data_IF_721121542563
#
_entry.id   IF_721121542563
#
_cell.length_a   1.000
_cell.length_b   1.000
_cell.length_c   1.000
_cell.angle_alpha   90.00
_cell.angle_beta   90.00
_cell.angle_gamma   90.00
#
_symmetry.space_group_name_H-M   'P 1'
#
loop_
_entity.id
_entity.type
_entity.pdbx_description
1 polymer ?
#
# COMPACT_ATOMS: atom_id res chain seq x y z
N UNK A 1 11.58 -11.95 4.01
CA UNK A 1 11.57 -11.06 2.18
C UNK A 1 9.78 -11.00 2.52
N UNK A 2 9.05 -9.85 2.32
CA UNK A 2 7.80 -9.86 2.58
C UNK A 2 6.85 -9.78 1.39
N UNK A 3 7.27 -10.63 0.35
CA UNK A 3 6.65 -10.77 -1.10
C UNK A 3 5.51 -11.07 -1.17
N UNK A 4 4.73 -11.48 0.29
CA UNK A 4 3.19 -12.90 0.52
C UNK A 4 2.62 -11.83 1.52
N UNK A 5 2.83 -10.70 1.88
CA UNK A 5 1.70 -10.13 2.65
C UNK A 5 0.55 -9.62 1.76
N UNK A 6 -0.83 -10.35 1.72
CA UNK A 6 -2.27 -9.88 0.91
C UNK A 6 -2.18 -8.45 1.60
N UNK A 7 -1.58 -7.65 1.10
CA UNK A 7 -1.97 -6.05 1.55
C UNK A 7 -3.71 -5.94 1.07
N UNK A 8 -4.59 -5.69 1.90
CA UNK A 8 -5.62 -4.78 2.00
C UNK A 8 -5.46 -3.37 2.27
N UNK A 9 -5.25 -2.63 1.09
CA UNK A 9 -5.14 -0.91 0.97
C UNK A 9 -6.54 -0.39 1.41
N UNK A 10 -6.82 -0.28 2.18
CA UNK A 10 -7.53 0.13 2.83
C UNK A 10 -7.82 0.91 4.08
N UNK A 11 -8.32 2.09 4.80
CA UNK A 11 -7.83 2.88 5.75
C UNK A 11 -6.86 2.74 7.12
N UNK A 12 -6.89 1.57 7.34
CA UNK A 12 -6.06 0.54 8.45
C UNK A 12 -4.73 0.47 7.67
N UNK A 13 -4.33 0.45 6.64
CA UNK A 13 -2.84 0.53 5.69
C UNK A 13 -2.49 1.81 5.50
N UNK A 14 -3.30 2.52 5.17
CA UNK A 14 -2.96 4.08 5.14
C UNK A 14 -1.72 4.51 5.67
N UNK A 15 -1.09 4.22 6.78
CA UNK A 15 0.10 5.25 7.62
C UNK A 15 1.11 4.29 6.50
N UNK A 16 0.85 2.88 6.13
CA UNK A 16 2.01 2.46 5.38
C UNK A 16 2.31 3.57 4.27
N UNK A 17 1.88 3.84 3.55
CA UNK A 17 2.00 4.73 2.73
C UNK A 17 2.92 5.82 2.54
N UNK A 18 3.08 6.16 3.99
CA UNK A 18 3.41 7.29 4.45
C UNK A 18 4.88 7.00 4.92
N UNK A 19 4.68 6.16 6.00
CA UNK A 19 6.29 5.36 6.09
C UNK A 19 7.28 4.89 4.56
N UNK A 20 6.68 4.28 3.85
CA UNK A 20 7.35 3.92 2.66
C UNK A 20 7.91 4.65 2.00
N UNK A 21 6.99 6.06 2.19
CA UNK A 21 7.84 6.93 1.28
C UNK A 21 9.09 7.83 1.65
N UNK A 22 9.02 7.91 2.71
CA UNK A 22 10.74 7.82 3.56
C UNK A 22 11.96 6.56 3.33
N UNK A 23 11.47 5.65 2.99
CA UNK A 23 11.96 4.41 2.72
C UNK A 23 12.07 3.71 1.16
N UNK A 24 12.66 4.90 0.59
CA UNK A 24 12.27 4.61 -1.13
C UNK A 24 12.90 2.82 -1.50
N UNK A 25 13.56 2.04 -0.93
CA UNK A 25 14.10 0.65 -1.41
C UNK A 25 12.86 -0.52 -0.45
N UNK A 26 12.24 0.19 0.15
CA UNK A 26 11.42 -0.96 0.96
C UNK A 26 9.74 -0.60 0.05
N UNK A 27 9.79 0.51 -0.58
CA UNK A 27 8.60 0.60 -1.44
C UNK A 27 8.46 -0.26 -2.63
N UNK A 28 9.55 0.01 -3.44
CA UNK A 28 9.24 -0.67 -4.76
C UNK A 28 9.19 -2.15 -4.70
N UNK A 29 8.69 -2.95 -3.39
CA UNK A 29 8.48 -4.37 -3.42
C UNK A 29 7.40 -4.17 -3.01
N UNK A 30 6.61 -3.56 -2.24
CA UNK A 30 5.45 -3.36 -1.65
C UNK A 30 3.98 -2.94 -2.63
N UNK A 31 3.15 -4.07 -2.45
CA UNK A 31 2.28 -3.66 -3.65
C UNK A 31 1.09 -3.95 -3.04
N UNK A 32 -0.44 -3.61 -3.39
CA UNK A 32 -1.65 -3.82 -2.64
C UNK A 32 -2.01 -5.02 -3.53
N UNK A 33 -2.67 -5.83 -2.73
CA UNK A 33 -3.30 -6.75 -3.19
C UNK A 33 -5.08 -6.61 -3.47
N UNK A 34 -5.42 -6.02 -2.53
CA UNK A 34 -6.89 -5.74 -2.69
C UNK A 34 -6.91 -4.22 -2.11
N UNK A 35 -8.53 -3.85 -2.50
CA UNK A 35 -9.29 -3.82 -3.10
C UNK A 35 -8.83 -4.16 -4.43
N UNK A 36 -9.88 -4.61 -5.21
CA UNK A 36 -9.10 -4.42 -7.16
C UNK A 36 -8.80 -3.35 -7.29
N UNK A 37 -9.46 -2.15 -6.83
CA UNK A 37 -9.51 -1.10 -7.40
C UNK A 37 -7.71 -0.45 -7.19
N UNK A 38 -6.81 -1.06 -6.01
CA UNK A 38 -5.48 -0.57 -6.17
C UNK A 38 -4.78 -1.67 -6.40
N UNK A 39 -5.08 -2.79 -6.98
CA UNK A 39 -4.05 -4.24 -6.53
C UNK A 39 -3.05 -4.17 -7.76
N UNK A 40 -2.02 -4.07 -7.23
CA UNK A 40 -0.57 -4.24 -8.04
C UNK A 40 -0.12 -2.69 -7.50
N UNK A 41 -0.73 -1.90 -7.26
CA UNK A 41 -0.05 -0.54 -7.27
C UNK A 41 0.62 -0.46 -6.01
N UNK A 42 1.97 0.24 -5.84
CA UNK A 42 2.59 0.31 -4.94
C UNK A 42 2.16 1.16 -3.94
N UNK A 43 2.57 0.66 -2.46
CA UNK A 43 1.57 1.30 -1.60
C UNK A 43 1.76 2.59 -1.56
N UNK A 44 3.32 2.86 -2.06
CA UNK A 44 4.36 4.19 -1.52
C UNK A 44 3.76 5.42 -2.63
N UNK A 45 2.79 4.83 -3.56
CA UNK A 45 2.40 5.52 -4.67
C UNK A 45 0.85 6.33 -4.74
N UNK A 46 0.13 4.90 -4.16
CA UNK A 46 -1.66 5.14 -3.38
C UNK A 46 -1.62 6.35 -2.74
N UNK A 47 -2.66 7.60 -3.01
CA UNK A 47 -2.83 8.89 -2.43
C UNK A 47 -4.00 8.42 -1.06
N UNK A 48 -3.64 8.83 -0.05
CA UNK A 48 -4.20 8.70 1.51
C UNK A 48 -5.67 8.63 1.36
N UNK A 49 -6.13 9.38 0.05
CA UNK A 49 -7.59 9.75 -0.03
C UNK A 49 -8.09 8.26 -0.06
N UNK A 50 -7.19 7.27 -0.82
CA UNK A 50 -7.88 6.15 -2.20
C UNK A 50 -7.82 5.18 -0.64
N UNK A 51 -7.38 5.16 0.07
CA UNK A 51 -7.28 4.35 1.77
C UNK A 51 -8.84 4.50 2.51
N UNK A 52 -9.84 3.62 1.74
CA UNK A 52 -10.86 4.02 2.47
C UNK A 52 -12.17 2.30 3.39
N UNK A 53 -12.21 2.43 4.39
CA UNK A 53 -13.13 1.82 4.23
C UNK A 53 -14.85 1.94 4.63
N UNK A 54 -15.28 0.93 4.96
CA UNK A 54 -16.58 0.63 4.65
C UNK A 54 -17.39 0.50 6.08
#
# INVERSE_FOLDING_TARGET
RLHSNNLLCDCHVAWLSDWLRQRPRLGLYTQCMAPPSLRGHNIAEVQKKEFTCT
#
